data_IF_224252882903
#
_entry.id   IF_224252882903
#
_cell.length_a   1.000
_cell.length_b   1.000
_cell.length_c   1.000
_cell.angle_alpha   90.00
_cell.angle_beta   90.00
_cell.angle_gamma   90.00
#
_symmetry.space_group_name_H-M   'P 1'
#
loop_
_entity.id
_entity.type
_entity.pdbx_description
1 polymer ?
#
# COMPACT_ATOMS: atom_id res chain seq x y z
N UNK A 1 -1.56 -9.15 -35.54
CA UNK A 1 -0.81 -9.69 -33.86
C UNK A 1 -2.57 -10.55 -33.61
N UNK A 2 -2.26 -12.14 -33.18
CA UNK A 2 -3.15 -13.07 -33.42
C UNK A 2 -3.69 -13.02 -31.79
N UNK A 3 -4.81 -13.01 -31.71
CA UNK A 3 -5.74 -12.86 -30.22
C UNK A 3 -5.14 -14.02 -29.87
N UNK A 4 -4.78 -13.97 -28.64
CA UNK A 4 -4.33 -15.50 -27.60
C UNK A 4 -5.29 -15.36 -27.36
N UNK A 5 -6.10 -16.87 -27.43
CA UNK A 5 -6.89 -18.11 -27.18
C UNK A 5 -6.56 -17.90 -25.22
N UNK A 6 -7.20 -17.45 -24.42
CA UNK A 6 -7.26 -16.76 -23.24
C UNK A 6 -8.84 -17.49 -22.67
N UNK A 7 -9.42 -17.60 -23.15
CA UNK A 7 -10.88 -18.24 -22.37
C UNK A 7 -11.01 -19.24 -22.15
N UNK A 8 -10.14 -20.91 -22.75
CA UNK A 8 -10.54 -21.76 -22.27
C UNK A 8 -9.28 -22.81 -21.34
N UNK A 9 -8.02 -22.21 -21.18
CA UNK A 9 -7.12 -22.71 -20.56
C UNK A 9 -7.32 -22.18 -18.45
N UNK A 10 -7.70 -20.26 -18.86
CA UNK A 10 -7.94 -20.15 -17.42
C UNK A 10 -9.24 -20.50 -16.57
N UNK A 11 -10.38 -21.46 -17.13
CA UNK A 11 -11.61 -21.57 -16.52
C UNK A 11 -11.14 -23.00 -16.06
N UNK A 12 -10.37 -23.69 -16.57
CA UNK A 12 -9.65 -25.11 -16.42
C UNK A 12 -9.01 -24.84 -14.80
N UNK A 13 -7.78 -23.87 -15.30
CA UNK A 13 -7.39 -23.47 -13.98
C UNK A 13 -8.10 -22.63 -12.55
N UNK A 14 -8.92 -21.97 -12.76
CA UNK A 14 -9.88 -21.79 -11.73
C UNK A 14 -11.01 -22.35 -10.95
N UNK A 15 -11.37 -23.99 -12.08
CA UNK A 15 -12.12 -24.88 -11.68
C UNK A 15 -10.86 -26.00 -11.04
N UNK A 16 -9.79 -25.91 -10.95
CA UNK A 16 -9.13 -26.52 -10.75
C UNK A 16 -8.48 -26.27 -9.07
N UNK A 17 -8.65 -25.06 -9.08
CA UNK A 17 -7.76 -24.30 -8.07
C UNK A 17 -9.22 -23.69 -6.93
N UNK A 18 -10.38 -23.57 -7.56
CA UNK A 18 -11.42 -23.74 -6.83
C UNK A 18 -12.09 -25.33 -5.84
N UNK A 19 -11.90 -25.90 -6.45
CA UNK A 19 -12.08 -27.39 -6.44
C UNK A 19 -10.28 -28.31 -5.60
N UNK A 20 -9.58 -27.40 -5.23
CA UNK A 20 -8.73 -27.73 -4.70
C UNK A 20 -8.90 -27.85 -3.18
N UNK A 21 -8.84 -29.00 -2.60
CA UNK A 21 -9.48 -29.27 -1.40
C UNK A 21 -8.79 -28.51 0.28
N UNK A 22 -7.18 -28.11 -0.22
CA UNK A 22 -6.52 -27.89 0.80
C UNK A 22 -6.93 -25.87 0.42
N UNK A 23 -7.28 -25.56 -0.51
CA UNK A 23 -7.78 -24.51 -0.83
C UNK A 23 -9.19 -23.78 -0.23
N UNK A 24 -10.03 -24.12 -0.43
CA UNK A 24 -10.96 -24.61 0.60
C UNK A 24 -11.18 -24.42 1.43
N UNK A 25 -10.18 -25.29 2.64
CA UNK A 25 -10.04 -25.49 3.56
C UNK A 25 -9.50 -24.09 3.73
N UNK A 26 -8.65 -23.43 3.22
CA UNK A 26 -8.17 -22.39 3.42
C UNK A 26 -9.04 -21.09 3.62
N UNK A 27 -9.85 -21.11 2.61
CA UNK A 27 -10.63 -20.39 2.32
C UNK A 27 -11.97 -20.11 3.50
N UNK A 28 -12.33 -21.12 4.05
CA UNK A 28 -12.87 -21.38 5.15
C UNK A 28 -12.36 -21.04 6.42
N UNK A 29 -10.94 -21.31 6.50
CA UNK A 29 -10.19 -21.06 8.13
C UNK A 29 -10.49 -19.46 7.60
N UNK A 30 -10.14 -18.47 6.54
CA UNK A 30 -9.52 -17.08 6.52
C UNK A 30 -11.58 -16.84 7.14
N UNK A 31 -12.23 -17.41 6.80
CA UNK A 31 -13.60 -16.59 7.30
C UNK A 31 -13.63 -16.92 9.14
N UNK A 32 -13.16 -17.99 9.18
CA UNK A 32 -13.40 -18.83 10.67
C UNK A 32 -11.98 -17.47 11.47
N UNK A 33 -11.62 -16.50 11.01
CA UNK A 33 -9.93 -16.04 11.31
C UNK A 33 -10.69 -14.61 11.25
N UNK A 34 -11.55 -14.12 10.69
CA UNK A 34 -12.61 -12.50 10.65
C UNK A 34 -12.10 -11.81 11.71
N UNK A 35 -12.77 -12.74 12.89
CA UNK A 35 -13.02 -11.98 14.13
C UNK A 35 -11.01 -11.43 14.47
N UNK A 36 -10.41 -12.29 14.05
CA UNK A 36 -9.00 -12.17 14.71
C UNK A 36 -8.14 -11.64 13.75
N UNK A 37 -8.42 -11.46 12.40
CA UNK A 37 -8.00 -10.26 11.66
C UNK A 37 -8.62 -9.09 11.41
N UNK A 38 -9.89 -8.64 12.04
CA UNK A 38 -10.27 -7.29 12.46
C UNK A 38 -9.45 -7.11 14.01
N UNK A 39 -9.30 -8.57 14.94
CA UNK A 39 -8.08 -7.95 16.15
C UNK A 39 -6.56 -7.05 15.68
N UNK A 40 -6.66 -8.12 14.55
CA UNK A 40 -4.96 -7.35 13.96
C UNK A 40 -4.83 -6.23 13.71
N UNK A 41 -6.41 -5.65 12.81
CA UNK A 41 -5.98 -4.33 12.51
C UNK A 41 -6.72 -3.22 13.44
N UNK A 42 -7.63 -3.79 14.09
CA UNK A 42 -7.58 -2.67 15.21
C UNK A 42 -6.14 -2.56 16.14
N UNK A 43 -5.80 -3.35 16.36
CA UNK A 43 -4.44 -3.28 17.38
C UNK A 43 -3.01 -2.76 16.24
N UNK A 44 -3.07 -2.71 15.12
CA UNK A 44 -1.77 -2.02 14.68
C UNK A 44 -2.24 -0.31 14.30
N UNK A 45 -3.86 -0.14 14.08
CA UNK A 45 -4.24 0.82 13.56
C UNK A 45 -3.84 1.97 15.19
N UNK A 46 -3.74 1.24 16.36
CA UNK A 46 -3.28 1.94 17.91
C UNK A 46 -1.77 2.23 17.56
N UNK A 47 -0.82 1.96 16.24
CA UNK A 47 0.34 2.15 16.66
C UNK A 47 0.75 3.38 15.31
N UNK A 48 0.51 4.50 15.80
CA UNK A 48 1.07 5.49 14.56
C UNK A 48 2.16 5.37 13.85
N UNK A 49 1.70 5.66 13.10
CA UNK A 49 2.41 5.46 11.41
C UNK A 49 2.30 6.37 10.45
N UNK A 50 2.88 7.64 10.87
CA UNK A 50 2.62 8.66 9.61
C UNK A 50 4.06 8.33 8.60
N UNK A 51 3.63 8.66 7.19
CA UNK A 51 5.10 8.45 6.33
C UNK A 51 6.25 8.73 6.59
N UNK A 52 7.37 8.19 6.77
CA UNK A 52 8.77 8.00 7.28
C UNK A 52 8.77 7.95 9.09
N UNK A 53 7.38 7.47 9.70
CA UNK A 53 8.06 7.03 11.12
C UNK A 53 7.25 5.87 11.24
N UNK A 54 7.06 5.04 10.62
CA UNK A 54 6.60 3.75 10.69
C UNK A 54 7.02 2.62 11.17
N UNK A 55 7.86 2.96 11.61
CA UNK A 55 9.30 1.75 12.26
C UNK A 55 8.47 0.98 13.04
N UNK A 56 7.91 1.60 14.26
CA UNK A 56 7.09 1.16 15.42
C UNK A 56 6.21 -0.09 14.83
N UNK A 57 5.44 0.10 13.79
CA UNK A 57 4.38 -0.35 13.11
C UNK A 57 5.28 -1.83 12.08
N UNK A 58 6.62 -1.26 11.63
CA UNK A 58 7.31 -2.20 10.41
C UNK A 58 7.73 -3.27 12.12
N UNK A 59 8.13 -2.82 12.88
CA UNK A 59 8.39 -3.67 14.01
C UNK A 59 7.53 -4.80 14.52
N UNK A 60 6.41 -4.34 14.69
CA UNK A 60 5.17 -4.96 14.62
C UNK A 60 4.98 -6.36 13.67
N UNK A 61 4.80 -5.68 12.58
CA UNK A 61 4.51 -6.83 11.02
C UNK A 61 5.78 -7.86 11.43
N UNK A 62 7.23 -7.27 11.81
CA UNK A 62 8.24 -8.18 11.52
C UNK A 62 7.81 -9.59 12.54
N UNK A 63 7.68 -9.21 13.73
CA UNK A 63 7.09 -10.19 14.62
C UNK A 63 6.09 -10.90 14.34
N UNK A 64 4.82 -10.34 13.42
CA UNK A 64 4.08 -11.13 12.90
C UNK A 64 4.32 -12.59 11.96
N UNK A 65 5.11 -11.76 11.16
CA UNK A 65 5.63 -12.44 9.72
C UNK A 65 6.69 -13.66 10.42
N UNK A 66 7.36 -13.20 11.25
CA UNK A 66 7.70 -14.41 12.15
C UNK A 66 7.14 -15.39 12.83
N UNK A 67 6.30 -14.99 13.84
CA UNK A 67 4.68 -15.75 14.28
C UNK A 67 4.23 -17.09 13.54
N UNK A 68 4.13 -16.41 12.36
CA UNK A 68 3.20 -17.12 11.41
C UNK A 68 3.66 -18.21 10.72
N UNK A 69 4.75 -18.00 10.82
CA UNK A 69 5.94 -18.89 10.01
C UNK A 69 6.54 -18.64 8.87
N UNK A 70 6.46 -17.66 8.26
CA UNK A 70 7.56 -17.02 7.31
C UNK A 70 8.88 -17.50 7.09
N UNK A 71 9.21 -17.09 5.61
CA UNK A 71 10.42 -17.61 5.77
C UNK A 71 11.75 -16.30 5.25
N UNK A 72 12.70 -16.24 5.40
CA UNK A 72 13.46 -14.83 5.18
C UNK A 72 13.32 -13.84 6.03
N UNK A 73 12.13 -13.75 7.06
CA UNK A 73 11.40 -12.66 7.50
C UNK A 73 12.59 -11.35 8.24
N UNK A 74 12.59 -10.47 7.50
CA UNK A 74 13.66 -9.18 7.41
C UNK A 74 13.12 -7.86 7.44
N UNK A 75 13.62 -6.67 7.88
CA UNK A 75 13.24 -5.63 8.22
C UNK A 75 14.33 -4.89 6.89
N UNK A 76 14.15 -4.45 5.75
CA UNK A 76 15.12 -3.29 4.95
C UNK A 76 15.67 -2.18 5.47
N UNK A 77 16.20 -1.57 4.84
CA UNK A 77 17.03 -0.46 5.07
C UNK A 77 16.02 0.74 5.47
N UNK A 78 14.82 0.69 4.67
CA UNK A 78 13.92 2.16 4.48
C UNK A 78 12.95 1.35 5.31
N UNK A 79 12.55 0.53 6.07
CA UNK A 79 11.78 -0.19 7.08
C UNK A 79 10.79 -0.86 6.42
N UNK A 80 10.87 -1.16 5.25
CA UNK A 80 10.18 -2.14 4.43
C UNK A 80 9.34 -3.62 5.49
N UNK A 81 8.69 -4.49 5.67
CA UNK A 81 9.04 -5.82 5.99
C UNK A 81 8.86 -6.63 5.07
N UNK A 82 9.58 -7.65 5.04
CA UNK A 82 9.93 -9.05 3.90
C UNK A 82 9.58 -10.18 4.89
N UNK A 83 8.49 -11.43 4.28
CA UNK A 83 8.80 -12.51 4.55
C UNK A 83 8.25 -13.40 3.76
N UNK A 84 9.03 -14.47 3.30
CA UNK A 84 8.99 -15.75 1.41
C UNK A 84 8.30 -16.70 2.01
N UNK A 85 7.00 -17.12 1.92
CA UNK A 85 6.46 -18.17 1.86
C UNK A 85 7.53 -19.16 0.42
N UNK A 86 7.40 -20.41 0.50
CA UNK A 86 8.63 -21.04 -0.19
C UNK A 86 7.30 -21.26 -1.50
N UNK A 87 8.19 -21.56 -2.84
CA UNK A 87 7.12 -22.26 -3.54
C UNK A 87 7.80 -23.71 -3.51
N UNK A 88 6.67 -24.55 -5.09
CA UNK A 88 7.04 -26.19 -4.96
C UNK A 88 7.85 -26.19 -6.08
N UNK A 89 8.25 -25.56 -6.75
CA UNK A 89 8.61 -25.34 -8.15
C UNK A 89 9.59 -24.09 -8.74
N UNK A 90 9.71 -24.03 -9.99
CA UNK A 90 10.65 -22.73 -10.99
C UNK A 90 9.20 -21.75 -11.53
N UNK A 91 8.47 -21.61 -10.60
CA UNK A 91 7.43 -20.42 -10.88
C UNK A 91 8.10 -19.10 -10.97
N UNK A 92 7.24 -18.18 -11.73
CA UNK A 92 7.60 -16.73 -10.81
C UNK A 92 7.38 -16.59 -9.85
N UNK A 93 8.13 -15.44 -9.15
CA UNK A 93 7.97 -15.15 -7.53
C UNK A 93 7.36 -13.67 -7.45
N UNK A 94 6.21 -13.74 -6.67
CA UNK A 94 5.02 -13.09 -6.63
C UNK A 94 5.11 -12.33 -5.52
N UNK A 95 5.59 -10.96 -5.34
CA UNK A 95 5.12 -10.14 -4.63
C UNK A 95 3.37 -9.57 -4.07
N UNK A 96 3.02 -10.25 -2.70
CA UNK A 96 1.88 -9.65 -2.05
C UNK A 96 2.11 -8.93 -1.29
N UNK A 97 1.88 -7.52 -1.33
CA UNK A 97 1.78 -6.01 -0.54
C UNK A 97 0.70 -5.29 0.18
N UNK A 98 1.02 -4.86 1.03
CA UNK A 98 0.10 -3.87 1.82
C UNK A 98 1.04 -2.71 2.63
N UNK A 99 0.46 -1.64 2.54
CA UNK A 99 0.90 -0.69 2.84
C UNK A 99 0.81 -0.18 4.31
N UNK A 100 1.79 0.17 5.44
CA UNK A 100 1.50 0.54 6.71
C UNK A 100 1.83 2.21 7.31
N UNK A 101 2.02 2.64 6.76
CA UNK A 101 2.18 4.41 6.59
C UNK A 101 0.42 4.96 6.69
N UNK A 102 0.67 6.13 7.15
CA UNK A 102 -0.83 6.45 7.06
C UNK A 102 -0.64 7.62 6.76
N UNK A 103 -2.00 8.50 6.15
CA UNK A 103 -1.77 10.32 5.87
C UNK A 103 -1.81 11.00 7.61
N UNK A 104 -2.10 10.54 8.51
CA UNK A 104 -2.12 11.51 9.82
C UNK A 104 -0.85 11.45 10.42
N UNK A 105 -0.70 12.52 10.86
CA UNK A 105 0.04 13.75 12.21
C UNK A 105 0.32 12.14 13.20
N UNK A 106 2.02 12.13 13.33
CA UNK A 106 2.16 11.40 14.36
C UNK A 106 1.17 11.24 16.20
N UNK A 107 0.69 12.63 16.13
CA UNK A 107 0.22 13.59 17.19
C UNK A 107 -1.76 13.18 17.12
N UNK A 108 -2.12 12.31 16.43
CA UNK A 108 -3.63 12.19 15.60
C UNK A 108 -3.84 10.75 16.97
N UNK A 109 -5.39 11.43 17.41
CA UNK A 109 -6.05 10.79 18.19
C UNK A 109 -6.25 9.30 17.21
N UNK A 110 -5.46 8.11 17.65
CA UNK A 110 -5.74 6.87 16.87
C UNK A 110 -6.43 6.15 17.65
N UNK A 111 -7.17 6.74 18.83
CA UNK A 111 -8.50 5.47 19.53
C UNK A 111 -9.24 4.80 19.07
N UNK A 112 -9.44 3.50 19.15
CA UNK A 112 -10.60 2.74 18.44
C UNK A 112 -11.38 2.89 18.71
N UNK A 113 -13.11 3.65 17.75
CA UNK A 113 -13.83 4.00 18.55
C UNK A 113 -14.83 2.56 17.95
N UNK A 114 -15.87 2.09 18.69
CA UNK A 114 -17.02 1.10 18.19
C UNK A 114 -18.08 2.11 18.37
N UNK A 115 -19.14 2.33 17.15
CA UNK A 115 -20.56 2.32 17.28
C UNK A 115 -21.53 1.01 16.55
N UNK A 116 -21.81 0.11 17.12
CA UNK A 116 -22.88 -0.98 16.34
C UNK A 116 -22.04 -1.69 15.92
N UNK A 117 -22.10 -2.26 14.60
CA UNK A 117 -21.37 -2.99 14.21
C UNK A 117 -19.72 -2.16 13.23
N UNK A 118 -19.75 -0.99 13.31
CA UNK A 118 -18.80 -0.47 12.73
C UNK A 118 -17.62 0.22 13.69
N UNK A 119 -16.25 0.08 13.27
CA UNK A 119 -14.99 0.48 13.89
C UNK A 119 -14.51 2.05 13.19
N UNK A 120 -14.12 2.92 14.48
CA UNK A 120 -13.90 4.16 13.16
C UNK A 120 -12.21 4.85 14.11
N UNK A 121 -11.38 4.35 13.40
CA UNK A 121 -9.92 5.19 13.60
C UNK A 121 -8.89 5.44 12.31
N UNK A 122 -8.16 6.65 12.57
CA UNK A 122 -7.61 7.12 11.25
C UNK A 122 -6.84 5.75 11.24
N UNK A 123 -6.86 5.99 9.60
CA UNK A 123 -6.00 4.75 8.88
C UNK A 123 -6.64 3.06 8.81
N UNK A 124 -7.73 2.84 9.82
CA UNK A 124 -8.32 1.69 9.35
C UNK A 124 -8.56 1.63 8.21
N UNK A 125 -8.77 2.14 7.31
CA UNK A 125 -9.24 1.30 5.85
C UNK A 125 -8.36 1.58 4.59
N UNK A 126 -7.21 2.52 5.21
CA UNK A 126 -6.19 2.97 4.17
C UNK A 126 -5.17 2.86 4.89
N UNK A 127 -4.07 2.10 5.05
CA UNK A 127 -3.97 0.53 4.82
C UNK A 127 -3.77 -0.48 5.22
N UNK A 128 -4.45 0.19 6.78
CA UNK A 128 -4.25 -1.14 8.05
C UNK A 128 -5.14 -2.28 7.99
N UNK A 129 -6.09 -2.31 7.48
CA UNK A 129 -6.30 -3.26 6.93
C UNK A 129 -6.27 -4.14 6.30
N UNK A 130 -5.52 -4.20 5.11
CA UNK A 130 -5.41 -5.01 4.18
C UNK A 130 -3.71 -5.54 4.51
N UNK A 131 -3.15 -4.66 5.16
CA UNK A 131 -1.69 -5.19 6.26
C UNK A 131 -2.16 -6.50 7.11
N UNK A 132 -3.19 -6.18 7.63
CA UNK A 132 -3.69 -7.96 8.52
C UNK A 132 -4.43 -8.63 7.87
N UNK A 133 -4.79 -8.72 6.17
CA UNK A 133 -5.36 -9.57 5.74
C UNK A 133 -4.13 -10.04 5.00
N UNK A 134 -3.43 -9.82 4.46
CA UNK A 134 -1.98 -10.45 3.63
C UNK A 134 -1.49 -11.30 5.33
N UNK A 135 -1.75 -10.74 6.14
CA UNK A 135 -0.89 -11.52 7.06
C UNK A 135 -1.67 -13.00 7.33
N UNK A 136 -3.59 -12.69 7.69
CA UNK A 136 -4.52 -14.12 7.24
C UNK A 136 -4.52 -15.11 6.06
N UNK A 137 -3.76 -14.43 4.96
CA UNK A 137 -3.58 -15.30 3.17
C UNK A 137 -2.32 -15.84 4.11
N UNK A 138 -1.14 -15.04 4.78
CA UNK A 138 0.15 -16.21 4.87
C UNK A 138 -0.18 -16.77 5.71
N UNK A 139 -1.06 -16.56 7.16
CA UNK A 139 -1.63 -17.71 8.12
C UNK A 139 -2.28 -18.89 7.65
N UNK A 140 -2.71 -18.45 6.48
CA UNK A 140 -3.86 -19.74 5.77
C UNK A 140 -2.54 -20.95 5.09
N UNK A 141 -2.16 -19.87 4.27
CA UNK A 141 -0.60 -21.26 3.58
C UNK A 141 -0.04 -21.55 3.83
N UNK A 142 0.55 -20.95 5.47
CA UNK A 142 0.95 -22.06 6.26
C UNK A 142 0.43 -23.30 6.68
N UNK A 143 -0.55 -23.04 7.49
CA UNK A 143 -1.73 -23.84 7.93
C UNK A 143 -1.69 -24.82 7.09
N UNK A 144 -2.31 -24.39 6.04
CA UNK A 144 -2.56 -25.82 5.09
C UNK A 144 -1.35 -26.55 4.20
N UNK A 145 -0.03 -25.68 4.32
CA UNK A 145 0.81 -26.71 3.25
C UNK A 145 0.57 -25.69 1.90
N UNK A 146 0.01 -24.88 1.54
CA UNK A 146 -0.08 -24.19 0.31
C UNK A 146 1.34 -23.52 -0.21
N UNK A 147 1.67 -24.66 -1.52
CA UNK A 147 2.89 -23.90 -2.12
C UNK A 147 2.33 -23.29 -3.78
N UNK A 148 2.64 -22.08 -4.21
CA UNK A 148 2.53 -21.96 -5.80
C UNK A 148 3.58 -22.54 -6.07
N UNK A 149 3.82 -22.64 -7.92
CA UNK A 149 5.05 -22.70 -8.38
C UNK A 149 6.23 -22.16 -8.32
N UNK A 150 5.90 -20.28 -7.76
CA UNK A 150 7.11 -20.09 -7.45
C UNK A 150 7.20 -19.31 -5.99
N UNK A 151 8.10 -18.70 -5.45
CA UNK A 151 8.24 -17.65 -4.25
C UNK A 151 6.62 -16.58 -4.05
N UNK A 152 6.14 -16.75 -2.84
CA UNK A 152 5.28 -15.85 -2.38
C UNK A 152 6.03 -15.10 -1.46
N UNK A 153 6.53 -13.79 -1.84
CA UNK A 153 7.00 -12.51 -1.03
C UNK A 153 6.00 -11.71 -0.40
N UNK A 154 5.79 -11.87 1.34
CA UNK A 154 4.73 -11.09 1.69
C UNK A 154 5.33 -9.47 2.06
N UNK A 155 5.16 -8.69 1.83
CA UNK A 155 5.79 -7.12 1.73
C UNK A 155 4.75 -6.29 3.09
N UNK A 156 4.98 -5.79 3.93
CA UNK A 156 4.62 -4.62 4.75
C UNK A 156 5.21 -3.33 4.26
N UNK A 157 4.65 -2.48 2.98
CA UNK A 157 5.46 -1.68 2.98
C UNK A 157 5.56 -0.51 3.38
N UNK A 158 6.68 0.63 3.49
CA UNK A 158 6.30 1.65 3.81
C UNK A 158 6.32 2.90 2.84
N UNK A 159 5.68 3.95 3.30
CA UNK A 159 6.25 5.38 2.89
C UNK A 159 5.04 5.45 1.62
N UNK A 160 4.37 4.98 1.19
CA UNK A 160 3.35 5.20 0.28
C UNK A 160 3.01 6.27 0.11
N UNK A 161 1.82 6.89 1.47
CA UNK A 161 1.50 7.84 1.10
C UNK A 161 1.98 9.22 0.96
N UNK A 162 1.05 10.46 0.25
CA UNK A 162 1.52 11.42 0.46
C UNK A 162 3.20 12.19 -0.06
N UNK A 163 3.97 12.26 1.00
CA UNK A 163 5.30 12.49 1.10
C UNK A 163 5.99 11.40 0.93
N UNK A 164 6.07 10.28 1.26
CA UNK A 164 6.49 9.31 1.12
C UNK A 164 6.89 8.69 -0.53
N UNK A 165 6.02 9.11 -1.22
CA UNK A 165 6.13 9.04 -2.87
C UNK A 165 6.43 7.83 -2.70
N UNK A 166 5.64 6.65 -2.60
CA UNK A 166 5.95 5.36 -3.04
C UNK A 166 7.27 4.56 -2.91
N UNK A 167 8.36 5.72 -1.38
CA UNK A 167 9.61 5.25 -1.01
C UNK A 167 9.52 4.14 -1.06
N UNK A 168 8.89 3.60 -0.15
CA UNK A 168 9.03 1.73 0.14
C UNK A 168 9.19 0.83 -0.85
N UNK A 169 8.27 0.77 -1.73
CA UNK A 169 8.01 0.00 -3.14
C UNK A 169 9.31 0.32 -4.39
N UNK A 170 9.34 1.76 -4.00
CA UNK A 170 10.78 2.36 -5.27
C UNK A 170 12.29 1.57 -4.51
N UNK A 171 11.85 1.59 -3.43
CA UNK A 171 13.53 1.05 -3.10
C UNK A 171 13.58 -0.24 -3.19
N UNK A 172 12.38 -1.34 -2.73
CA UNK A 172 12.26 -2.39 -3.70
C UNK A 172 12.62 -2.86 -5.32
N UNK A 173 12.18 -2.40 -6.18
CA UNK A 173 12.27 -2.56 -7.72
C UNK A 173 13.29 -1.88 -7.95
N UNK A 174 14.17 -0.89 -7.32
CA UNK A 174 15.54 -0.65 -7.20
C UNK A 174 16.74 -0.78 -6.85
N UNK A 175 16.47 -2.13 -6.07
CA UNK A 175 17.22 -3.19 -5.91
C UNK A 175 16.61 -4.49 -6.11
N UNK A 176 17.50 -5.05 -6.76
CA UNK A 176 17.74 -6.36 -7.57
C UNK A 176 16.99 -7.67 -6.19
N UNK A 177 15.52 -7.84 -6.39
CA UNK A 177 15.04 -8.74 -5.70
C UNK A 177 14.48 -9.48 -6.32
N UNK A 178 14.55 -9.89 -7.20
CA UNK A 178 13.80 -11.14 -8.57
C UNK A 178 12.27 -11.05 -8.40
N UNK A 179 11.52 -10.23 -8.75
CA UNK A 179 10.43 -10.53 -8.53
C UNK A 179 9.71 -10.07 -10.06
N UNK A 180 8.62 -11.16 -10.05
CA UNK A 180 8.16 -11.15 -11.57
C UNK A 180 6.75 -10.72 -11.31
N UNK A 181 5.97 -10.43 -10.64
CA UNK A 181 4.64 -9.81 -10.38
C UNK A 181 4.65 -8.91 -9.16
N UNK A 182 3.52 -7.91 -9.34
CA UNK A 182 3.36 -7.82 -7.86
C UNK A 182 1.66 -7.69 -8.12
N UNK A 183 1.38 -7.63 -6.73
CA UNK A 183 -0.10 -7.51 -6.04
C UNK A 183 -0.05 -6.44 -5.15
N UNK A 184 -0.36 -5.28 -5.11
CA UNK A 184 -1.34 -4.79 -3.83
C UNK A 184 -2.48 -5.06 -3.34
N UNK A 185 -2.88 -5.34 -1.96
CA UNK A 185 -4.13 -4.70 -1.59
C UNK A 185 -3.94 -3.15 -0.93
N UNK A 186 -5.10 -2.59 -1.25
CA UNK A 186 -5.21 -1.61 -0.98
C UNK A 186 -6.69 -0.81 -1.14
N UNK A 187 -7.48 -1.62 -2.18
CA UNK A 187 -8.24 -0.77 -2.32
C UNK A 187 -9.96 -1.05 -1.09
N UNK A 188 -10.10 0.42 -1.14
CA UNK A 188 -11.38 0.20 0.37
C UNK A 188 -12.41 -0.46 -0.35
N UNK A 189 -12.57 -0.59 -1.71
CA UNK A 189 -14.04 -1.46 -2.17
C UNK A 189 -13.49 -2.30 -2.78
N UNK A 190 -14.04 -3.50 -2.85
CA UNK A 190 -13.91 -5.01 -3.59
C UNK A 190 -14.83 -4.80 -4.81
N UNK A 191 -14.61 -5.09 -5.56
CA UNK A 191 -14.42 -4.32 -7.06
C UNK A 191 -14.05 -4.50 -7.95
N UNK A 192 -12.64 -5.23 -8.71
CA UNK A 192 -11.96 -5.44 -9.10
C UNK A 192 -10.89 -5.76 -9.12
N UNK A 193 -9.68 -5.85 -10.23
CA UNK A 193 -8.42 -5.65 -10.47
C UNK A 193 -8.02 -4.56 -11.34
N UNK A 194 -7.51 -3.64 -10.51
CA UNK A 194 -6.64 -2.60 -11.32
C UNK A 194 -5.51 -2.74 -11.40
N UNK A 195 -5.74 -3.01 -12.82
CA UNK A 195 -3.79 -3.06 -13.67
C UNK A 195 -3.43 -2.13 -14.03
N UNK A 196 -3.91 -0.64 -13.82
CA UNK A 196 -3.57 0.54 -14.71
C UNK A 196 -3.21 1.74 -13.50
N UNK A 197 -2.69 2.46 -13.89
CA UNK A 197 -2.20 3.84 -12.36
C UNK A 197 -2.02 5.09 -13.09
N UNK A 198 -2.34 5.75 -11.85
CA UNK A 198 -2.48 7.37 -12.81
C UNK A 198 -0.86 8.11 -12.06
N UNK A 199 0.04 8.05 -13.10
CA UNK A 199 1.59 8.44 -12.79
C UNK A 199 1.42 9.91 -12.21
N UNK A 200 1.83 10.08 -10.83
CA UNK A 200 2.00 11.13 -10.52
C UNK A 200 3.29 11.90 -10.38
N UNK A 201 3.68 13.72 -10.62
CA UNK A 201 4.84 13.77 -10.34
C UNK A 201 4.58 15.33 -9.16
N UNK A 202 5.77 15.41 -8.55
CA UNK A 202 5.19 16.15 -7.12
C UNK A 202 6.48 17.17 -7.60
N UNK A 203 5.82 18.88 -7.08
CA UNK A 203 7.26 19.34 -7.21
C UNK A 203 7.01 20.54 -5.78
N UNK A 204 8.09 20.65 -5.23
CA UNK A 204 8.44 21.79 -4.45
C UNK A 204 8.96 22.89 -5.09
N UNK A 205 7.77 24.23 -4.52
CA UNK A 205 8.01 25.12 -5.19
C UNK A 205 8.32 26.47 -4.00
N UNK A 206 9.58 27.30 -3.88
CA UNK A 206 9.81 27.86 -2.94
C UNK A 206 10.24 29.30 -3.10
N UNK A 207 9.21 30.62 -3.10
CA UNK A 207 9.26 31.97 -3.11
C UNK A 207 9.79 32.35 -1.79
N UNK A 208 10.83 33.40 -1.81
CA UNK A 208 12.16 33.68 -1.10
C UNK A 208 11.82 34.83 -1.45
N UNK A 209 12.23 35.98 -0.18
CA UNK A 209 12.40 37.75 -0.45
C UNK A 209 12.52 38.19 0.95
N UNK A 210 12.93 39.08 0.90
CA UNK A 210 13.51 40.05 2.03
C UNK A 210 12.38 40.31 3.22
N UNK A 211 12.20 40.15 4.60
CA UNK A 211 11.26 40.95 5.37
C UNK A 211 11.12 42.32 5.61
N UNK A 212 10.21 42.56 6.29
CA UNK A 212 9.93 44.29 6.21
C UNK A 212 8.90 44.59 6.85
N UNK A 213 9.30 45.59 7.57
CA UNK A 213 7.75 46.43 8.63
C UNK A 213 6.64 46.65 7.62
N UNK A 214 5.44 46.20 7.43
CA UNK A 214 4.33 46.98 6.64
C UNK A 214 3.98 48.31 6.35
N UNK A 215 4.40 48.86 7.26
CA UNK A 215 4.58 50.47 7.20
C UNK A 215 5.52 51.14 6.35
N UNK A 216 6.86 50.71 6.67
CA UNK A 216 8.23 51.18 6.62
C UNK A 216 8.49 51.14 5.13
N UNK A 217 8.31 49.65 5.18
CA UNK A 217 9.04 48.73 3.77
C UNK A 217 7.94 48.65 2.33
N UNK A 218 6.92 49.40 2.96
CA UNK A 218 6.00 49.57 1.44
C UNK A 218 6.51 49.99 0.26
N UNK A 219 6.38 49.06 -0.54
CA UNK A 219 6.81 48.55 -2.23
C UNK A 219 7.94 47.48 -1.94
N UNK A 220 8.22 46.90 -1.07
CA UNK A 220 9.30 45.98 -1.43
C UNK A 220 8.26 44.35 -2.03
N UNK A 221 8.86 43.89 -2.39
CA UNK A 221 8.45 42.43 -3.01
C UNK A 221 8.14 41.62 -2.05
N UNK A 222 6.66 40.87 -1.72
CA UNK A 222 6.50 39.90 -1.46
C UNK A 222 6.59 38.78 -1.51
N UNK A 223 7.34 37.77 -1.23
CA UNK A 223 6.96 36.31 -1.65
C UNK A 223 5.67 35.89 -1.74
N UNK A 224 4.77 36.06 -0.67
CA UNK A 224 3.07 36.06 -0.97
C UNK A 224 2.02 35.94 -1.89
N UNK A 225 2.68 37.42 -2.53
CA UNK A 225 2.30 38.33 -3.85
C UNK A 225 2.93 37.36 -4.96
N UNK A 226 3.91 36.87 -5.10
CA UNK A 226 4.59 36.03 -5.83
C UNK A 226 3.66 34.65 -5.89
N UNK A 227 3.87 33.96 -5.13
CA UNK A 227 3.05 32.32 -4.77
C UNK A 227 1.67 32.85 -5.03
N UNK A 228 1.03 33.71 -4.84
CA UNK A 228 -0.41 34.18 -4.99
C UNK A 228 -0.85 34.47 -6.86
N UNK A 229 0.35 34.86 -7.24
CA UNK A 229 0.35 35.24 -8.88
C UNK A 229 0.59 33.72 -9.43
N UNK A 230 1.80 32.93 -9.22
CA UNK A 230 2.16 31.93 -9.81
C UNK A 230 0.63 30.56 -10.10
N UNK A 231 0.06 30.18 -8.42
CA UNK A 231 -1.00 29.62 -8.29
C UNK A 231 -1.69 29.94 -9.57
N UNK A 232 -2.45 31.41 -9.56
CA UNK A 232 -3.36 31.79 -10.59
C UNK A 232 -3.08 31.38 -11.61
N UNK A 233 -1.77 31.29 -12.19
CA UNK A 233 -1.36 31.28 -13.31
C UNK A 233 -1.22 29.29 -13.68
N UNK A 234 -0.76 28.92 -12.38
CA UNK A 234 -0.82 27.59 -12.74
C UNK A 234 -1.93 26.75 -12.95
N UNK A 235 -3.28 27.29 -12.38
CA UNK A 235 -4.83 26.46 -12.36
C UNK A 235 -5.01 27.31 -13.94
N UNK A 236 -5.22 27.93 -14.41
CA UNK A 236 -5.27 28.44 -15.79
C UNK A 236 -4.65 27.64 -16.63
N UNK A 237 -3.14 27.09 -16.83
CA UNK A 237 -3.13 26.83 -17.55
C UNK A 237 -3.38 25.17 -17.74
N UNK A 238 -3.36 24.38 -16.17
CA UNK A 238 -3.99 22.98 -16.10
C UNK A 238 -5.54 22.97 -16.59
N UNK A 239 -6.28 23.67 -16.68
CA UNK A 239 -7.81 23.94 -17.42
C UNK A 239 -7.35 24.43 -18.72
N UNK A 240 -6.25 24.67 -19.77
CA UNK A 240 -6.34 24.34 -20.81
C UNK A 240 -5.93 23.37 -21.17
N UNK A 241 -4.77 22.06 -20.95
CA UNK A 241 -4.25 21.68 -21.46
C UNK A 241 -5.51 20.02 -21.09
N UNK A 242 -6.03 20.14 -19.92
CA UNK A 242 -6.80 19.14 -19.99
C UNK A 242 -8.28 19.17 -21.27
N UNK A 243 -8.74 20.31 -21.35
CA UNK A 243 -9.63 20.30 -22.49
C UNK A 243 -8.93 20.09 -24.03
N UNK A 244 -7.40 20.12 -24.08
CA UNK A 244 -6.93 19.20 -25.48
C UNK A 244 -6.79 17.73 -25.26
N UNK A 245 -7.08 17.18 -23.97
CA UNK A 245 -6.30 15.45 -24.32
C UNK A 245 -7.89 14.77 -24.24
N UNK A 246 -9.12 16.08 -24.84
CA UNK A 246 -10.13 15.36 -24.78
C UNK A 246 -11.16 15.31 -25.98
N UNK A 247 -10.42 15.81 -27.11
CA UNK A 247 -10.54 16.20 -28.42
C UNK A 247 -9.69 15.36 -29.06
N UNK A 248 -9.03 14.12 -29.25
CA UNK A 248 -8.89 13.15 -29.95
C UNK A 248 -9.48 12.12 -29.77
#
# INVERSE_FOLDING_TARGET
>A
MRPYIIRNVLVCEEDMIINNEKIAKALEYIKSEDDNTTQETLTMCQIPAPSHQEKKKAEYVLEKFKEIGLLNVHMDAVCNVLGTWPGDGDGPVIMLAAHTDTVFPIDTDVTVKKEGNRYYCPGINDDTHAAAEIMAVAKAMVRYDIHAHGDIIFCANVCEEGLGDLKGIKYIINNDNNIDAFVSVDNPVTGGVVYTATGSRRYKVTFTGNGGHSFADFGLPNPIHAMGRAIAKYLILKHLSFLRQHSM
#
